data_IF_397183572389
#
_entry.id   IF_397183572389
#
_cell.length_a   1.000
_cell.length_b   1.000
_cell.length_c   1.000
_cell.angle_alpha   90.00
_cell.angle_beta   90.00
_cell.angle_gamma   90.00
#
_symmetry.space_group_name_H-M   'P 1'
#
loop_
_entity.id
_entity.type
_entity.pdbx_description
1 polymer ?
#
# COMPACT_ATOMS: atom_id res chain seq x y z
N UNK A 1 32.94 26.36 32.19
CA UNK A 1 32.78 25.75 30.37
C UNK A 1 32.62 24.39 30.56
N UNK A 2 31.45 24.20 30.17
CA UNK A 2 31.39 23.08 29.26
C UNK A 2 30.25 23.73 27.93
N UNK A 3 30.71 24.22 27.51
CA UNK A 3 29.41 24.95 26.34
C UNK A 3 29.66 22.88 25.12
N UNK A 4 28.24 22.81 25.16
CA UNK A 4 27.97 21.41 24.46
C UNK A 4 27.69 22.23 23.00
N UNK A 5 28.10 21.84 22.38
CA UNK A 5 28.19 22.30 20.34
C UNK A 5 26.73 22.24 20.04
N UNK A 6 26.72 23.30 19.73
CA UNK A 6 25.45 23.03 18.27
C UNK A 6 25.32 21.94 17.49
N UNK A 7 24.49 20.73 18.47
CA UNK A 7 24.21 20.07 17.26
C UNK A 7 22.89 20.58 16.18
N UNK A 8 23.49 21.67 15.44
CA UNK A 8 22.77 21.68 14.60
C UNK A 8 22.22 20.15 13.52
N UNK A 9 20.91 19.76 14.52
CA UNK A 9 20.11 18.73 13.44
C UNK A 9 19.77 18.74 12.42
N UNK A 10 20.42 19.40 11.44
CA UNK A 10 20.05 19.25 10.32
C UNK A 10 19.11 18.03 10.33
N UNK A 11 17.58 18.05 9.99
CA UNK A 11 16.55 17.27 9.83
C UNK A 11 17.06 16.49 8.67
N UNK A 12 17.39 15.44 9.68
CA UNK A 12 17.39 14.00 9.13
C UNK A 12 16.01 13.11 9.03
N UNK A 13 15.22 13.63 7.61
CA UNK A 13 14.65 12.30 7.18
C UNK A 13 13.37 13.08 6.35
N UNK A 14 13.79 13.38 5.07
CA UNK A 14 12.81 13.78 3.80
C UNK A 14 11.82 13.46 4.06
N UNK A 15 10.66 12.33 4.45
CA UNK A 15 9.42 11.75 4.33
C UNK A 15 8.01 12.26 4.73
N UNK A 16 7.31 12.82 4.67
CA UNK A 16 6.10 13.45 5.24
C UNK A 16 5.20 12.67 5.80
N UNK A 17 5.42 10.95 5.60
CA UNK A 17 4.27 9.67 6.47
C UNK A 17 5.55 8.99 7.27
N UNK A 18 6.61 9.04 7.33
CA UNK A 18 7.34 7.76 8.46
C UNK A 18 8.48 8.04 7.85
N UNK A 19 10.16 7.34 7.99
CA UNK A 19 11.42 7.21 7.63
C UNK A 19 11.36 7.00 6.35
N UNK A 20 12.65 7.55 5.34
CA UNK A 20 12.84 6.73 3.97
C UNK A 20 12.85 5.28 4.09
N UNK A 21 12.14 4.56 3.14
CA UNK A 21 12.62 3.53 3.00
C UNK A 21 13.77 2.87 2.56
N UNK A 22 14.30 2.02 3.67
CA UNK A 22 15.45 1.46 3.28
C UNK A 22 15.65 0.09 2.42
N UNK A 23 16.75 -0.15 1.32
CA UNK A 23 16.40 -1.47 0.67
C UNK A 23 17.39 -2.34 1.74
N UNK A 24 18.18 -1.69 2.27
CA UNK A 24 19.56 -2.74 3.03
C UNK A 24 19.13 -2.77 4.47
N UNK A 25 19.97 -3.60 5.54
CA UNK A 25 19.81 -4.17 6.67
C UNK A 25 19.97 -3.14 7.48
N UNK A 26 21.00 -2.43 6.79
CA UNK A 26 21.98 -1.48 7.53
C UNK A 26 21.43 -0.10 8.31
N UNK A 27 19.88 -0.07 7.56
CA UNK A 27 18.98 1.45 7.60
C UNK A 27 19.26 2.61 6.70
N UNK A 28 20.48 2.09 5.86
CA UNK A 28 20.57 3.50 4.73
C UNK A 28 19.07 3.68 3.83
N UNK A 29 18.77 4.56 3.67
CA UNK A 29 17.82 5.50 3.12
C UNK A 29 18.43 4.91 1.47
N UNK A 30 17.39 4.59 1.10
CA UNK A 30 17.38 4.33 -0.95
C UNK A 30 17.22 5.52 -1.46
N UNK A 31 18.07 5.94 -2.08
CA UNK A 31 18.53 7.09 -3.12
C UNK A 31 17.57 7.36 -4.30
N UNK A 32 17.07 8.00 -4.73
CA UNK A 32 16.24 7.99 -5.92
C UNK A 32 16.62 9.74 -6.81
N UNK A 33 16.02 10.03 -7.89
CA UNK A 33 16.06 10.24 -8.93
C UNK A 33 15.08 11.55 -8.91
N UNK A 34 15.58 12.76 -8.43
CA UNK A 34 13.70 13.42 -8.68
C UNK A 34 13.41 13.37 -10.56
N UNK A 35 13.79 12.88 -11.15
CA UNK A 35 13.27 13.08 -12.51
C UNK A 35 13.25 11.72 -12.74
N UNK A 36 13.33 10.77 -12.42
CA UNK A 36 13.12 9.01 -12.47
C UNK A 36 12.87 8.61 -11.30
N UNK A 37 11.41 8.33 -10.85
CA UNK A 37 11.19 7.69 -9.96
C UNK A 37 11.67 6.01 -9.83
N UNK A 38 12.89 5.88 -9.41
CA UNK A 38 13.70 4.85 -9.01
C UNK A 38 13.58 3.71 -7.94
N UNK A 39 12.24 4.78 -7.24
CA UNK A 39 11.63 3.91 -6.10
C UNK A 39 10.78 2.67 -6.08
N UNK A 40 10.22 1.55 -5.32
CA UNK A 40 8.94 0.47 -5.43
C UNK A 40 7.42 1.42 -5.76
N UNK A 41 6.76 0.79 -6.39
CA UNK A 41 5.66 0.94 -6.79
C UNK A 41 4.74 1.91 -5.41
N UNK A 42 5.03 1.47 -4.34
CA UNK A 42 4.54 1.64 -3.05
C UNK A 42 4.93 3.27 -2.74
N UNK A 43 6.29 3.82 -3.16
CA UNK A 43 7.12 4.62 -2.53
C UNK A 43 6.90 5.72 -3.79
N UNK A 44 7.51 6.94 -3.54
CA UNK A 44 7.97 8.41 -4.49
C UNK A 44 8.79 8.70 -4.02
N UNK A 45 9.53 9.36 -4.99
CA UNK A 45 10.92 9.99 -4.85
C UNK A 45 10.31 11.22 -3.85
N UNK A 46 10.88 11.50 -2.91
CA UNK A 46 11.32 13.09 -2.07
C UNK A 46 12.55 13.41 -2.55
N UNK A 47 12.50 14.77 -3.01
CA UNK A 47 13.47 15.39 -3.43
C UNK A 47 13.63 17.11 -2.77
N UNK A 48 14.54 17.51 -1.95
CA UNK A 48 14.58 18.62 -1.85
C UNK A 48 14.39 20.01 -3.17
N UNK A 49 13.84 21.10 -3.22
CA UNK A 49 14.24 22.39 -4.22
C UNK A 49 15.42 22.35 -4.66
N UNK A 50 15.65 22.01 -5.73
CA UNK A 50 16.83 21.89 -6.64
C UNK A 50 18.13 20.94 -6.07
N UNK A 51 17.27 20.00 -5.79
CA UNK A 51 18.37 18.83 -5.38
C UNK A 51 17.74 17.84 -6.69
N UNK A 52 18.98 16.89 -7.42
CA UNK A 52 18.16 15.88 -8.28
C UNK A 52 18.22 14.67 -7.39
N UNK A 53 18.82 14.15 -6.25
CA UNK A 53 18.83 13.26 -5.28
C UNK A 53 18.07 13.24 -4.45
N UNK A 54 16.58 12.08 -4.09
CA UNK A 54 15.97 12.25 -3.26
C UNK A 54 16.06 10.83 -2.20
N UNK A 55 15.30 10.69 -1.38
CA UNK A 55 14.66 9.86 -1.00
C UNK A 55 13.74 8.59 -1.47
N UNK A 56 13.33 7.48 -1.45
CA UNK A 56 12.07 6.93 -1.47
C UNK A 56 11.30 6.69 0.18
N UNK A 57 10.27 7.32 -0.22
CA UNK A 57 9.15 7.96 0.68
C UNK A 57 7.57 6.80 0.68
N UNK A 58 7.27 5.92 1.31
CA UNK A 58 6.04 5.44 1.40
C UNK A 58 4.81 6.54 1.17
N UNK A 59 4.32 6.24 -0.19
CA UNK A 59 2.93 7.28 -0.69
C UNK A 59 2.04 7.16 0.67
N UNK A 60 1.13 7.77 0.45
CA UNK A 60 -0.37 7.80 1.20
C UNK A 60 -1.14 6.88 0.83
N UNK A 61 -1.01 6.72 -0.41
CA UNK A 61 -1.86 5.65 -0.79
C UNK A 61 -1.66 3.88 -0.39
N UNK A 62 -0.21 4.10 -0.73
CA UNK A 62 0.04 2.54 -0.06
C UNK A 62 -0.33 2.24 1.49
N UNK A 63 -0.39 3.28 2.44
CA UNK A 63 -0.34 3.26 3.47
C UNK A 63 -1.82 2.75 4.24
N UNK A 64 -2.84 3.42 3.77
CA UNK A 64 -3.98 3.25 3.50
C UNK A 64 -4.73 2.03 2.87
N UNK A 65 -4.02 1.29 2.45
CA UNK A 65 -4.67 0.20 1.41
C UNK A 65 -4.19 -1.50 2.39
N UNK A 66 -2.91 -0.83 3.71
CA UNK A 66 -2.98 -2.13 4.25
C UNK A 66 -3.63 -2.50 5.48
N UNK A 67 -3.89 -3.81 5.53
CA UNK A 67 -4.49 -4.55 6.30
C UNK A 67 -4.38 -3.61 7.66
N UNK A 68 -5.20 -4.09 9.08
CA UNK A 68 -4.58 -3.22 9.89
C UNK A 68 -3.71 -4.76 10.31
N UNK A 69 -2.14 -4.32 11.31
CA UNK A 69 -1.76 -4.93 11.59
C UNK A 69 -0.92 -5.41 13.37
N UNK A 70 -1.72 -6.10 13.75
CA UNK A 70 -1.67 -6.00 15.68
C UNK A 70 -0.33 -5.92 15.89
N UNK A 71 0.71 -6.77 15.24
CA UNK A 71 2.42 -7.11 15.39
C UNK A 71 2.38 -8.02 16.42
N UNK A 72 3.73 -8.70 16.70
CA UNK A 72 3.69 -9.78 17.69
C UNK A 72 3.91 -9.58 19.01
N UNK A 73 3.59 -8.69 19.36
CA UNK A 73 3.91 -8.25 21.09
C UNK A 73 2.28 -8.22 21.03
N UNK A 74 2.19 -8.41 23.16
CA UNK A 74 1.10 -8.72 23.49
C UNK A 74 0.19 -7.74 24.26
N UNK A 75 0.84 -6.83 24.04
CA UNK A 75 0.06 -4.84 24.93
C UNK A 75 -1.05 -5.39 23.89
N UNK A 76 -2.39 -4.84 24.55
CA UNK A 76 -3.64 -4.12 24.06
C UNK A 76 -3.37 -2.66 23.76
N UNK A 77 -3.00 -1.74 22.74
CA UNK A 77 -3.03 -0.35 22.44
C UNK A 77 -4.06 -0.05 21.69
N UNK A 78 -4.94 0.80 22.33
CA UNK A 78 -6.32 0.98 20.84
C UNK A 78 -5.44 2.23 19.85
N UNK A 79 -6.11 1.68 19.04
CA UNK A 79 -5.17 2.56 16.90
C UNK A 79 -6.55 2.46 16.67
N UNK A 80 -6.31 2.81 15.37
CA UNK A 80 -7.57 3.08 14.05
C UNK A 80 -6.43 3.16 12.61
N UNK A 81 -7.18 1.86 12.46
CA UNK A 81 -6.53 1.51 11.04
C UNK A 81 -7.68 2.27 9.68
N UNK A 82 -7.38 2.63 8.56
CA UNK A 82 -8.86 3.16 7.43
C UNK A 82 -8.71 1.69 6.73
N UNK A 83 -10.55 1.56 6.58
CA UNK A 83 -10.71 0.62 5.93
C UNK A 83 -11.16 1.20 4.72
N UNK A 84 -10.41 1.05 3.66
CA UNK A 84 -10.57 1.95 1.83
C UNK A 84 -11.83 1.13 1.27
N UNK A 85 -12.17 0.35 1.79
CA UNK A 85 -13.37 -0.40 1.41
C UNK A 85 -15.10 0.49 2.11
N UNK A 86 -15.02 0.53 3.31
CA UNK A 86 -15.50 1.61 4.06
C UNK A 86 -15.44 2.96 4.07
N UNK A 87 -14.51 3.36 3.44
CA UNK A 87 -13.98 4.21 3.37
C UNK A 87 -13.89 5.49 4.96
N UNK A 88 -13.46 4.56 5.99
CA UNK A 88 -13.82 4.94 6.72
C UNK A 88 -12.34 4.40 8.12
N UNK A 89 -12.54 4.96 8.99
CA UNK A 89 -11.67 4.50 10.01
C UNK A 89 -12.09 4.15 11.41
N UNK A 90 -11.54 2.48 11.32
CA UNK A 90 -11.90 2.06 12.44
C UNK A 90 -10.99 1.73 13.57
N UNK A 91 -11.44 1.30 14.69
CA UNK A 91 -10.61 1.05 16.06
C UNK A 91 -9.66 -0.37 16.03
N UNK A 92 -8.87 -0.71 16.32
CA UNK A 92 -8.64 -1.89 16.12
C UNK A 92 -7.18 -2.27 17.39
N UNK A 93 -7.37 -3.29 18.20
CA UNK A 93 -6.33 -3.69 19.15
C UNK A 93 -4.56 -3.74 18.24
N UNK A 94 -3.94 -2.69 18.74
CA UNK A 94 -2.42 -3.07 18.68
C UNK A 94 -1.38 -3.46 19.85
N UNK A 95 -0.92 -4.18 19.37
CA UNK A 95 -0.15 -5.24 20.19
C UNK A 95 1.79 -4.34 20.92
N UNK A 96 1.48 -3.49 20.34
CA UNK A 96 2.49 -2.41 21.41
C UNK A 96 3.95 -2.73 20.11
N UNK A 97 4.14 -2.93 19.80
CA UNK A 97 5.47 -3.16 18.70
C UNK A 97 5.54 -4.01 17.06
N UNK A 98 6.30 -3.25 16.36
CA UNK A 98 6.10 -3.81 14.98
C UNK A 98 4.92 -3.38 14.19
N UNK A 99 4.28 -4.23 13.52
CA UNK A 99 3.09 -3.64 12.70
C UNK A 99 3.42 -3.16 11.31
N UNK A 100 2.13 -2.08 10.81
CA UNK A 100 2.37 -1.37 9.74
C UNK A 100 1.62 0.01 9.55
N UNK A 101 2.29 0.58 8.96
CA UNK A 101 1.97 2.24 8.84
C UNK A 101 -0.11 2.89 8.69
N UNK A 102 -0.36 1.86 8.64
CA UNK A 102 -1.97 1.92 9.05
C UNK A 102 -2.20 1.61 10.61
N UNK A 103 -1.87 2.81 10.82
CA UNK A 103 -2.02 2.85 12.39
C UNK A 103 -1.92 3.67 13.23
N UNK A 104 -2.59 4.11 13.40
CA UNK A 104 -3.08 5.99 14.07
C UNK A 104 -3.70 6.09 15.27
N UNK A 105 -3.04 7.09 15.93
CA UNK A 105 -3.37 6.84 17.35
C UNK A 105 -5.24 7.23 17.88
N UNK A 106 -5.33 8.44 16.79
CA UNK A 106 -6.53 9.06 16.86
C UNK A 106 -7.35 8.81 15.46
N UNK A 107 -9.05 8.57 15.34
CA UNK A 107 -9.77 8.73 14.59
C UNK A 107 -9.50 9.45 13.60
N UNK A 108 -9.16 11.10 14.18
CA UNK A 108 -9.18 12.19 13.23
C UNK A 108 -7.76 12.18 12.29
N UNK A 109 -6.51 11.98 12.66
CA UNK A 109 -5.26 11.88 12.24
C UNK A 109 -5.69 10.64 11.04
N UNK A 110 -6.30 9.17 11.26
CA UNK A 110 -6.63 8.80 10.20
C UNK A 110 -7.06 9.25 9.25
N UNK A 111 -8.17 9.73 9.87
CA UNK A 111 -9.23 10.44 8.49
C UNK A 111 -8.54 10.92 7.55
N UNK A 112 -8.07 12.40 8.58
CA UNK A 112 -7.18 13.53 7.95
C UNK A 112 -6.52 12.78 6.60
N UNK A 113 -5.69 11.56 7.15
CA UNK A 113 -4.30 11.24 6.72
C UNK A 113 -5.08 10.25 5.05
N UNK A 114 -6.04 9.59 5.60
CA UNK A 114 -6.76 8.65 4.74
C UNK A 114 -7.36 9.65 3.41
N UNK A 115 -7.93 10.79 3.50
CA UNK A 115 -8.87 11.11 2.92
C UNK A 115 -8.98 11.44 1.17
N UNK A 116 -9.81 10.78 0.56
CA UNK A 116 -9.93 10.72 -0.60
C UNK A 116 -9.18 9.33 -1.14
N UNK A 117 -8.93 8.34 -0.60
CA UNK A 117 -8.47 6.92 -0.77
C UNK A 117 -9.60 5.83 -0.60
N UNK A 118 -10.02 5.69 -1.96
CA UNK A 118 -11.25 4.76 -2.03
C UNK A 118 -10.71 3.26 -2.15
N UNK A 119 -11.34 2.38 -2.25
CA UNK A 119 -11.11 1.10 -2.49
C UNK A 119 -11.44 0.92 -4.06
N UNK A 120 -12.02 2.16 -4.86
CA UNK A 120 -11.99 2.09 -6.15
C UNK A 120 -10.82 1.88 -7.06
N UNK A 121 -10.01 2.24 -6.29
CA UNK A 121 -8.91 1.88 -6.79
C UNK A 121 -8.17 0.81 -7.04
N UNK A 122 -8.97 -0.63 -6.49
CA UNK A 122 -8.65 -2.28 -6.67
C UNK A 122 -9.34 -2.69 -7.77
N UNK A 123 -10.56 -2.38 -8.01
CA UNK A 123 -10.93 -2.27 -9.23
C UNK A 123 -11.12 -1.58 -10.45
N UNK A 124 -10.14 -1.19 -11.39
CA UNK A 124 -10.43 -0.78 -12.68
C UNK A 124 -10.31 0.89 -13.05
N UNK A 125 -9.60 1.40 -13.61
CA UNK A 125 -9.81 2.32 -14.39
C UNK A 125 -11.65 2.61 -15.26
N UNK A 126 -12.39 3.32 -14.75
CA UNK A 126 -13.02 3.58 -15.15
C UNK A 126 -12.61 4.98 -16.15
N UNK A 127 -12.43 4.19 -17.74
CA UNK A 127 -12.52 4.86 -18.78
C UNK A 127 -14.36 4.66 -19.35
N UNK A 128 -14.85 6.01 -20.11
CA UNK A 128 -16.13 6.45 -20.46
C UNK A 128 -17.27 5.03 -20.71
N UNK A 129 -16.52 3.64 -20.92
CA UNK A 129 -17.62 2.89 -21.77
C UNK A 129 -17.66 1.55 -20.64
N UNK A 130 -18.96 1.57 -19.96
CA UNK A 130 -19.25 0.72 -19.19
C UNK A 130 -19.28 -0.40 -20.13
N UNK A 131 -19.07 -1.57 -19.18
CA UNK A 131 -18.95 -3.09 -18.84
C UNK A 131 -18.33 -3.37 -17.81
N UNK A 132 -19.60 -4.20 -16.94
CA UNK A 132 -19.52 -5.04 -15.90
C UNK A 132 -18.91 -5.84 -16.52
N UNK A 133 -17.39 -6.53 -15.78
CA UNK A 133 -16.62 -8.02 -15.38
C UNK A 133 -16.40 -8.10 -14.00
N UNK A 134 -17.52 -9.70 -13.93
CA UNK A 134 -17.63 -10.04 -13.06
C UNK A 134 -16.64 -11.10 -12.14
N UNK A 135 -16.38 -11.20 -11.22
CA UNK A 135 -15.55 -11.68 -10.09
C UNK A 135 -14.34 -12.29 -10.97
N UNK A 136 -13.00 -11.68 -9.93
CA UNK A 136 -11.74 -12.37 -9.63
C UNK A 136 -11.46 -13.75 -10.21
N UNK A 137 -10.58 -13.75 -10.74
CA UNK A 137 -9.83 -15.15 -11.39
C UNK A 137 -8.77 -15.01 -11.16
N UNK A 138 -7.93 -15.85 -9.82
CA UNK A 138 -6.66 -15.45 -9.73
C UNK A 138 -6.02 -16.34 -10.46
N UNK A 139 -5.79 -16.68 -11.41
CA UNK A 139 -4.78 -17.24 -12.59
C UNK A 139 -4.07 -18.21 -11.87
N UNK A 140 -4.65 -19.70 -11.33
CA UNK A 140 -3.64 -20.95 -11.89
C UNK A 140 -5.08 -21.84 -12.28
N UNK A 141 -4.47 -22.29 -13.72
CA UNK A 141 -5.27 -23.49 -13.78
C UNK A 141 -4.44 -24.58 -15.00
N UNK A 142 -4.10 -25.58 -14.65
CA UNK A 142 -3.29 -26.11 -15.37
C UNK A 142 -3.94 -27.39 -17.03
N UNK A 143 -4.20 -26.74 -17.73
CA UNK A 143 -3.95 -27.50 -19.03
C UNK A 143 -3.93 -26.22 -20.26
N UNK A 144 -2.71 -27.03 -21.00
CA UNK A 144 -2.69 -26.56 -21.88
C UNK A 144 -3.28 -25.95 -23.13
N UNK A 145 -2.51 -25.47 -24.76
CA UNK A 145 -3.58 -24.75 -25.29
C UNK A 145 -4.60 -26.25 -26.57
N UNK A 146 -5.82 -25.57 -26.77
CA UNK A 146 -6.34 -26.27 -26.87
C UNK A 146 -6.71 -25.66 -28.43
N UNK A 147 -6.91 -26.58 -29.52
CA UNK A 147 -6.82 -26.31 -30.37
C UNK A 147 -8.38 -25.54 -31.25
N UNK A 148 -8.67 -25.07 -32.28
CA UNK A 148 -9.94 -24.70 -32.75
C UNK A 148 -10.97 -25.70 -33.26
N UNK A 149 -12.50 -25.03 -32.42
CA UNK A 149 -13.26 -26.07 -32.93
C UNK A 149 -13.66 -25.91 -34.14
N UNK A 150 -13.30 -27.38 -35.18
CA UNK A 150 -13.64 -27.57 -36.11
C UNK A 150 -14.37 -28.76 -35.98
N UNK A 151 -14.70 -29.68 -35.07
CA UNK A 151 -14.95 -31.37 -34.77
C UNK A 151 -15.92 -31.58 -33.74
N UNK A 152 -16.89 -31.96 -34.18
CA UNK A 152 -17.83 -32.81 -34.19
C UNK A 152 -19.07 -32.69 -32.81
N UNK A 153 -20.34 -32.51 -33.54
CA UNK A 153 -21.44 -32.99 -33.52
C UNK A 153 -21.62 -33.93 -31.93
N UNK A 154 -23.17 -32.95 -31.78
CA UNK A 154 -24.39 -32.93 -30.91
C UNK A 154 -24.22 -34.75 -30.25
N UNK A 155 -24.62 -35.11 -29.19
CA UNK A 155 -25.19 -36.33 -29.05
C UNK A 155 -26.27 -35.83 -27.68
N UNK A 156 -28.03 -36.54 -28.05
CA UNK A 156 -28.66 -36.04 -26.85
C UNK A 156 -28.39 -36.83 -25.77
N UNK A 157 -29.59 -36.34 -24.95
CA UNK A 157 -30.41 -37.15 -23.67
C UNK A 157 -29.77 -37.36 -22.30
N UNK A 158 -30.85 -37.10 -21.47
CA UNK A 158 -31.22 -37.56 -20.39
C UNK A 158 -31.11 -37.33 -19.04
N UNK A 159 -31.36 -37.42 -18.03
CA UNK A 159 -31.57 -38.08 -16.90
C UNK A 159 -31.61 -37.60 -15.13
N UNK A 160 -32.95 -37.38 -14.75
CA UNK A 160 -33.59 -37.28 -12.95
C UNK A 160 -33.22 -35.16 -12.62
N UNK A 161 -34.11 -34.73 -11.98
CA UNK A 161 -35.08 -35.41 -11.01
C UNK A 161 -36.53 -34.49 -11.22
#
# INVERSE_FOLDING_TARGET
MISEPLVTKAKVSSCPHGDPFASSSDGTPMACSAKVNTCPSTHFCSAKPGEKIGVCCVSKRHVCVLNPDRGPCSVSVPRYFYSPVNQTCTRFEYGGCAGNLNNFATREHCENFCEGVASDFLTAYHDETSSAVETYELGFSLTGPQIPAGARKRAQHNKYV
#
